data_IF_918082044949
#
_entry.id   IF_918082044949
#
_cell.length_a   1.000
_cell.length_b   1.000
_cell.length_c   1.000
_cell.angle_alpha   90.00
_cell.angle_beta   90.00
_cell.angle_gamma   90.00
#
_symmetry.space_group_name_H-M   'P 1'
#
loop_
_entity.id
_entity.type
_entity.pdbx_description
1 polymer ?
#
# COMPACT_ATOMS: atom_id res chain seq x y z
N UNK A 1 8.54 16.96 -26.54
CA UNK A 1 8.02 18.42 -27.36
C UNK A 1 7.41 18.27 -28.53
N UNK A 2 5.80 18.68 -28.54
CA UNK A 2 5.34 18.45 -29.84
C UNK A 2 5.56 19.93 -30.72
N UNK A 3 6.16 20.17 -31.64
CA UNK A 3 6.30 21.49 -31.94
C UNK A 3 4.96 22.14 -32.69
N UNK A 4 4.98 23.41 -32.20
CA UNK A 4 3.57 24.18 -32.11
C UNK A 4 3.30 24.13 -33.56
N UNK A 5 3.66 23.69 -34.15
CA UNK A 5 3.51 24.20 -35.93
C UNK A 5 2.59 23.24 -36.93
N UNK A 6 2.26 22.33 -35.93
CA UNK A 6 0.89 21.37 -36.25
C UNK A 6 -0.90 21.97 -35.72
N UNK A 7 -1.07 23.11 -35.86
CA UNK A 7 -2.05 23.93 -34.93
C UNK A 7 -2.10 24.59 -36.40
N UNK A 8 -2.64 24.44 -37.35
CA UNK A 8 -3.51 25.05 -38.91
C UNK A 8 -4.47 25.63 -38.18
N UNK A 9 -5.13 26.80 -38.11
CA UNK A 9 -6.65 27.33 -38.20
C UNK A 9 -7.15 26.95 -38.82
N UNK A 10 -8.80 26.36 -38.92
CA UNK A 10 -9.47 26.16 -40.35
C UNK A 10 -10.03 27.43 -41.34
N UNK A 11 -9.09 26.77 -42.73
CA UNK A 11 -8.82 27.70 -43.81
C UNK A 11 -7.67 28.20 -44.55
N UNK A 12 -6.78 27.76 -44.03
CA UNK A 12 -4.99 28.33 -44.37
C UNK A 12 -4.97 26.70 -45.10
N UNK A 13 -4.71 26.85 -46.46
CA UNK A 13 -4.34 25.68 -47.28
C UNK A 13 -3.25 25.26 -46.96
N UNK A 14 -2.78 24.16 -46.08
CA UNK A 14 -1.39 23.19 -45.59
C UNK A 14 -0.30 23.87 -47.09
N UNK A 15 0.63 24.32 -46.52
CA UNK A 15 1.55 24.04 -47.60
C UNK A 15 1.91 23.04 -48.40
N UNK A 16 1.94 23.31 -49.71
CA UNK A 16 2.53 21.86 -50.07
C UNK A 16 3.95 21.63 -49.90
N UNK A 17 3.76 20.30 -49.30
CA UNK A 17 5.14 19.56 -48.95
C UNK A 17 5.44 19.14 -50.35
N UNK A 18 6.82 20.07 -50.33
CA UNK A 18 7.64 19.80 -51.52
C UNK A 18 8.35 18.78 -51.10
N UNK A 19 8.32 17.97 -51.83
CA UNK A 19 9.20 16.57 -52.07
C UNK A 19 10.65 17.03 -52.35
N UNK A 20 11.63 16.64 -51.85
CA UNK A 20 12.95 17.02 -51.55
C UNK A 20 13.72 16.48 -52.62
N UNK A 21 13.78 16.35 -53.96
CA UNK A 21 14.55 16.26 -55.05
C UNK A 21 15.99 15.41 -54.84
N UNK A 22 15.53 13.83 -55.30
CA UNK A 22 16.48 13.17 -54.45
C UNK A 22 18.33 13.81 -55.31
N UNK A 23 18.64 14.21 -56.45
CA UNK A 23 19.44 14.60 -57.03
C UNK A 23 20.48 15.50 -56.64
N UNK A 24 19.66 16.83 -55.72
CA UNK A 24 19.83 18.42 -55.35
C UNK A 24 20.98 17.49 -54.25
N UNK A 25 22.20 18.57 -54.47
CA UNK A 25 23.13 18.27 -53.28
C UNK A 25 22.85 19.05 -52.16
N UNK A 26 23.16 18.33 -51.47
CA UNK A 26 23.05 19.05 -49.67
C UNK A 26 23.50 20.33 -49.76
N UNK A 27 22.99 21.19 -49.29
CA UNK A 27 23.89 23.23 -48.97
C UNK A 27 24.16 22.50 -47.69
N UNK A 28 24.05 21.74 -47.05
CA UNK A 28 25.17 21.63 -45.33
C UNK A 28 26.24 21.02 -45.62
N UNK A 29 25.98 19.82 -46.79
CA UNK A 29 27.42 19.02 -46.83
C UNK A 29 28.12 18.54 -47.82
N UNK A 30 27.70 19.48 -49.06
CA UNK A 30 28.21 19.30 -50.50
C UNK A 30 28.55 18.11 -51.41
N UNK A 31 28.19 17.04 -50.71
CA UNK A 31 27.94 15.75 -51.70
C UNK A 31 26.59 15.70 -51.60
N UNK A 32 26.53 14.51 -52.63
CA UNK A 32 25.39 14.09 -53.16
C UNK A 32 24.56 12.80 -52.20
N UNK A 33 23.63 13.25 -51.65
CA UNK A 33 22.80 12.06 -50.61
C UNK A 33 23.04 10.67 -50.88
N UNK A 34 23.02 9.55 -50.02
CA UNK A 34 23.03 8.31 -49.82
C UNK A 34 22.54 7.53 -50.83
N UNK A 35 20.91 8.03 -50.92
CA UNK A 35 19.48 7.57 -51.51
C UNK A 35 18.86 6.46 -51.00
N UNK A 36 19.90 5.54 -49.72
CA UNK A 36 19.29 4.60 -49.50
C UNK A 36 17.84 4.62 -48.99
N UNK A 37 17.40 5.38 -48.27
CA UNK A 37 16.06 5.53 -47.82
C UNK A 37 15.14 6.29 -48.38
N UNK A 38 14.04 5.94 -49.77
CA UNK A 38 13.47 6.01 -50.51
C UNK A 38 11.86 6.59 -50.32
N UNK A 39 11.43 6.20 -49.97
CA UNK A 39 10.06 6.00 -49.64
C UNK A 39 9.57 5.47 -48.22
N UNK A 40 9.35 6.22 -47.21
CA UNK A 40 8.84 6.16 -46.12
C UNK A 40 7.38 5.97 -45.52
N UNK A 41 6.49 6.74 -46.80
CA UNK A 41 4.95 6.03 -47.09
C UNK A 41 4.77 4.63 -46.95
N UNK A 42 3.57 4.32 -45.96
CA UNK A 42 3.03 3.03 -45.89
C UNK A 42 4.10 2.18 -44.97
N UNK A 43 4.74 2.58 -43.92
CA UNK A 43 5.40 1.95 -42.93
C UNK A 43 4.33 1.78 -42.24
N UNK A 44 4.01 0.90 -41.43
CA UNK A 44 2.75 0.79 -40.24
C UNK A 44 3.90 1.06 -38.70
N UNK A 45 3.46 1.67 -38.21
CA UNK A 45 4.07 1.64 -36.45
C UNK A 45 3.50 0.22 -36.12
N UNK A 46 4.16 -0.80 -36.50
CA UNK A 46 4.00 -2.14 -35.33
C UNK A 46 5.08 -2.24 -34.83
N UNK A 47 4.89 -1.64 -33.77
CA UNK A 47 5.57 -1.46 -32.55
C UNK A 47 5.42 -2.55 -31.35
N UNK A 48 6.10 -3.99 -31.42
CA UNK A 48 6.21 -4.79 -29.91
C UNK A 48 5.93 -4.02 -29.42
N UNK A 49 4.92 -4.50 -28.11
CA UNK A 49 4.83 -3.65 -26.83
C UNK A 49 6.19 -3.41 -25.97
N UNK A 50 7.36 -5.05 -26.39
CA UNK A 50 8.79 -4.50 -25.68
C UNK A 50 8.98 -3.34 -26.43
N UNK A 51 9.38 -3.26 -27.87
CA UNK A 51 10.13 -2.09 -28.12
C UNK A 51 9.25 -0.56 -27.23
N UNK A 52 7.54 -0.61 -27.37
CA UNK A 52 7.42 0.05 -26.58
C UNK A 52 7.34 0.75 -24.95
N UNK A 53 7.56 -0.93 -24.21
CA UNK A 53 7.90 -0.49 -22.92
C UNK A 53 9.70 0.16 -22.90
N UNK A 54 10.63 -0.33 -24.05
CA UNK A 54 11.61 -0.09 -23.69
C UNK A 54 12.13 1.35 -24.35
N UNK A 55 11.44 1.94 -25.43
CA UNK A 55 11.41 3.19 -25.27
C UNK A 55 10.77 4.28 -24.45
N UNK A 56 9.24 4.15 -23.49
CA UNK A 56 9.15 4.66 -22.62
C UNK A 56 10.13 4.09 -21.16
N UNK A 57 10.82 3.34 -21.38
CA UNK A 57 12.11 3.12 -20.26
C UNK A 57 13.61 4.12 -20.84
N UNK A 58 13.94 3.61 -21.62
CA UNK A 58 14.94 4.77 -22.00
C UNK A 58 14.48 6.21 -22.02
N UNK A 59 13.30 6.82 -22.36
CA UNK A 59 12.82 7.90 -21.95
C UNK A 59 12.73 8.29 -20.54
N UNK A 60 12.02 7.31 -19.51
CA UNK A 60 11.88 7.48 -18.11
C UNK A 60 13.89 7.50 -17.55
N UNK A 61 14.57 7.41 -18.12
CA UNK A 61 15.85 7.45 -17.72
C UNK A 61 16.66 8.41 -18.38
N UNK A 62 16.39 8.93 -19.00
CA UNK A 62 16.87 10.35 -19.87
C UNK A 62 15.98 11.41 -18.66
N UNK A 63 14.71 11.58 -18.48
CA UNK A 63 14.16 12.40 -17.95
C UNK A 63 15.05 12.30 -16.36
N UNK A 64 15.00 11.01 -15.77
CA UNK A 64 15.32 11.41 -14.55
C UNK A 64 17.19 11.65 -14.79
N UNK A 65 17.64 11.52 -15.32
CA UNK A 65 18.73 11.67 -15.75
C UNK A 65 19.29 13.41 -15.47
N UNK A 66 18.91 14.26 -15.64
CA UNK A 66 18.60 15.87 -15.58
C UNK A 66 18.70 16.35 -14.47
N UNK A 67 17.62 15.74 -13.36
CA UNK A 67 17.76 16.04 -12.01
C UNK A 67 16.53 16.73 -11.70
N UNK A 68 15.99 17.55 -11.11
CA UNK A 68 14.62 18.42 -10.64
C UNK A 68 15.25 19.14 -11.47
N UNK A 69 14.29 20.14 -12.21
CA UNK A 69 14.10 21.57 -12.32
C UNK A 69 14.06 22.20 -11.29
N UNK A 70 13.08 22.28 -10.44
CA UNK A 70 13.05 23.16 -9.53
C UNK A 70 12.60 22.06 -7.90
N UNK A 71 12.72 23.07 -7.19
CA UNK A 71 12.61 22.69 -5.49
C UNK A 71 10.81 22.23 -5.64
N UNK A 72 9.93 22.21 -5.78
CA UNK A 72 8.78 21.28 -5.87
C UNK A 72 8.97 20.55 -6.80
N UNK A 73 9.49 20.23 -7.50
CA UNK A 73 9.94 18.67 -8.53
C UNK A 73 10.61 18.04 -7.49
N UNK A 74 11.63 18.40 -6.70
CA UNK A 74 12.35 17.81 -5.26
C UNK A 74 11.62 17.03 -4.85
N UNK A 75 10.56 18.09 -3.82
CA UNK A 75 9.44 18.15 -2.71
C UNK A 75 8.42 16.66 -3.25
N UNK A 76 8.10 16.78 -4.38
CA UNK A 76 7.44 15.66 -5.09
C UNK A 76 7.96 14.69 -5.09
N UNK A 77 8.98 14.30 -6.37
CA UNK A 77 9.83 13.09 -5.85
C UNK A 77 10.32 12.59 -4.70
N UNK A 78 10.37 13.65 -3.53
CA UNK A 78 10.74 13.06 -2.15
C UNK A 78 9.29 12.26 -1.80
N UNK A 79 8.16 12.98 -1.57
CA UNK A 79 7.25 12.30 -1.42
C UNK A 79 6.78 11.17 -2.04
N UNK A 80 7.04 11.19 -3.51
CA UNK A 80 7.16 10.01 -4.00
C UNK A 80 8.04 8.37 -3.66
N UNK A 81 9.23 8.91 -3.17
CA UNK A 81 10.04 8.50 -2.96
C UNK A 81 9.93 8.08 -1.51
N UNK A 82 8.98 8.50 -0.52
CA UNK A 82 8.29 7.79 1.03
C UNK A 82 9.41 8.63 1.64
N UNK A 83 10.34 9.68 0.94
CA UNK A 83 11.84 10.47 2.11
C UNK A 83 10.98 11.27 2.99
N UNK A 84 9.94 12.16 2.40
CA UNK A 84 8.81 13.10 2.65
C UNK A 84 7.42 12.50 3.13
N UNK A 85 7.22 13.16 4.31
CA UNK A 85 5.62 12.93 4.92
C UNK A 85 4.80 13.28 3.75
N UNK A 86 4.03 12.98 3.45
CA UNK A 86 2.41 13.60 2.89
C UNK A 86 1.60 14.51 3.33
N UNK A 87 0.79 15.68 2.44
CA UNK A 87 0.37 16.72 3.36
C UNK A 87 -1.15 16.13 2.61
N UNK A 88 -1.63 16.64 3.93
CA UNK A 88 -2.26 17.19 4.99
C UNK A 88 -1.27 15.73 6.04
N UNK A 89 -0.83 16.63 7.35
CA UNK A 89 -0.23 15.54 8.52
C UNK A 89 -1.19 15.04 8.75
N UNK A 90 -0.90 13.25 8.69
CA UNK A 90 -1.63 12.55 9.01
C UNK A 90 -0.91 11.60 10.49
N UNK A 91 -0.90 11.57 12.06
CA UNK A 91 -0.80 11.05 12.68
C UNK A 91 -0.58 9.77 12.60
N UNK A 92 -1.57 8.89 12.15
CA UNK A 92 -1.94 7.44 11.44
C UNK A 92 -1.09 7.25 10.55
N UNK A 93 -0.32 7.94 9.95
CA UNK A 93 0.25 7.55 8.26
C UNK A 93 1.55 6.50 8.88
N UNK A 94 1.31 4.68 7.77
CA UNK A 94 1.94 4.12 8.15
C UNK A 94 1.34 3.06 9.26
N UNK A 95 0.12 3.50 10.03
CA UNK A 95 -0.25 2.93 11.18
C UNK A 95 -0.30 1.12 10.86
N UNK A 96 -0.04 0.74 9.84
CA UNK A 96 -0.25 -0.89 9.55
C UNK A 96 -1.14 -1.84 9.25
N UNK A 97 -1.52 -2.74 9.42
CA UNK A 97 -2.51 -3.31 8.99
C UNK A 97 -3.80 -3.29 10.07
N UNK A 98 -3.25 -2.68 11.00
CA UNK A 98 -4.23 -2.63 12.42
C UNK A 98 -5.21 -0.97 12.09
N UNK A 99 -5.28 -0.51 10.88
CA UNK A 99 -5.61 0.61 10.36
C UNK A 99 -6.97 0.18 9.74
N UNK A 100 -7.08 -1.40 9.36
CA UNK A 100 -8.34 -1.90 8.99
C UNK A 100 -9.18 -2.39 9.33
N UNK A 101 -8.88 -3.00 11.06
CA UNK A 101 -9.07 -3.91 12.07
C UNK A 101 -10.10 -2.46 12.51
N UNK A 102 -11.35 -3.25 12.60
CA UNK A 102 -12.54 -2.33 13.36
C UNK A 102 -12.34 -2.53 14.66
N UNK A 103 -12.59 -1.09 15.32
CA UNK A 103 -13.35 -1.25 16.84
C UNK A 103 -13.69 -2.11 18.00
N UNK A 104 -14.72 -2.74 17.37
CA UNK A 104 -15.54 -3.90 18.09
C UNK A 104 -14.33 -5.09 18.06
N UNK A 105 -13.77 -5.45 17.61
CA UNK A 105 -12.82 -6.37 17.51
C UNK A 105 -11.67 -6.23 18.51
N UNK A 106 -11.11 -4.99 19.04
CA UNK A 106 -10.74 -4.54 20.36
C UNK A 106 -11.56 -4.72 21.35
N UNK A 107 -12.53 -4.33 21.22
CA UNK A 107 -13.07 -4.22 22.41
C UNK A 107 -14.39 -5.67 23.15
N UNK A 108 -14.70 -5.85 22.01
CA UNK A 108 -15.61 -7.07 22.33
C UNK A 108 -15.43 -8.42 22.40
N UNK A 109 -13.95 -8.70 22.90
CA UNK A 109 -13.52 -9.53 23.06
C UNK A 109 -13.97 -11.01 23.78
N UNK A 110 -15.09 -10.98 24.46
CA UNK A 110 -15.88 -12.11 25.24
C UNK A 110 -16.65 -12.75 24.26
N UNK A 111 -17.08 -11.95 22.63
CA UNK A 111 -17.55 -13.02 21.96
C UNK A 111 -16.23 -14.37 21.35
N UNK A 112 -14.71 -14.07 22.05
CA UNK A 112 -14.25 -14.99 21.49
C UNK A 112 -14.01 -16.33 23.35
N UNK A 113 -14.73 -15.76 23.77
CA UNK A 113 -14.18 -16.86 25.08
C UNK A 113 -14.96 -18.16 25.42
N UNK A 114 -16.20 -18.41 25.13
CA UNK A 114 -16.70 -19.57 24.61
C UNK A 114 -16.54 -20.64 23.33
N UNK A 115 -15.50 -20.21 22.53
CA UNK A 115 -14.94 -21.14 21.89
C UNK A 115 -13.77 -21.37 22.25
N UNK A 116 -12.54 -20.80 23.41
CA UNK A 116 -12.07 -20.97 23.99
C UNK A 116 -12.28 -22.28 24.82
N UNK A 117 -13.11 -22.36 25.51
CA UNK A 117 -13.59 -24.09 26.37
C UNK A 117 -13.39 -23.48 27.85
N UNK A 118 -13.80 -22.06 27.87
CA UNK A 118 -14.03 -21.44 29.62
C UNK A 118 -15.01 -21.79 29.87
N UNK A 119 -14.89 -22.08 31.10
CA UNK A 119 -16.66 -21.98 32.32
C UNK A 119 -17.46 -20.80 31.93
N UNK A 120 -18.75 -20.72 31.51
CA UNK A 120 -19.30 -19.65 31.60
C UNK A 120 -19.76 -19.22 33.02
N UNK A 121 -19.52 -19.77 34.21
CA UNK A 121 -20.12 -19.59 35.70
C UNK A 121 -18.67 -20.05 36.45
N UNK A 122 -18.50 -18.89 37.19
CA UNK A 122 -17.38 -19.34 38.31
C UNK A 122 -16.29 -18.41 38.40
N UNK A 123 -15.55 -18.58 39.16
CA UNK A 123 -14.54 -17.47 39.57
C UNK A 123 -13.44 -17.72 38.54
N UNK A 124 -13.21 -18.42 37.35
CA UNK A 124 -12.74 -18.00 36.21
C UNK A 124 -13.14 -17.69 35.12
N UNK A 125 -14.44 -17.29 34.90
CA UNK A 125 -15.23 -17.01 34.59
C UNK A 125 -14.89 -15.28 34.67
N UNK A 126 -15.19 -15.08 35.96
CA UNK A 126 -15.16 -13.49 36.28
C UNK A 126 -13.74 -12.75 36.08
N UNK A 127 -13.07 -13.59 36.57
CA UNK A 127 -11.18 -13.65 35.87
C UNK A 127 -11.15 -13.24 34.69
N UNK A 128 -11.76 -13.99 34.12
CA UNK A 128 -11.30 -13.88 32.14
C UNK A 128 -12.31 -12.60 31.94
N UNK A 129 -13.39 -12.51 32.87
CA UNK A 129 -14.20 -10.51 32.10
C UNK A 129 -13.21 -9.78 32.56
N UNK A 130 -12.71 -9.87 33.98
CA UNK A 130 -11.55 -8.31 34.03
C UNK A 130 -10.33 -8.48 33.12
N UNK A 131 -9.86 -9.57 32.41
CA UNK A 131 -8.95 -9.80 31.64
C UNK A 131 -9.35 -9.22 30.12
N UNK A 132 -10.60 -9.70 29.75
CA UNK A 132 -11.25 -8.86 28.55
C UNK A 132 -11.36 -7.30 29.05
N UNK A 133 -11.98 -6.97 30.27
CA UNK A 133 -12.09 -5.79 30.40
C UNK A 133 -10.85 -5.12 30.74
N UNK A 134 -9.83 -5.44 30.87
CA UNK A 134 -7.95 -4.78 31.00
C UNK A 134 -7.54 -5.08 29.22
N UNK A 135 -7.75 -6.16 28.35
CA UNK A 135 -7.14 -6.22 26.84
C UNK A 135 -8.25 -4.83 26.62
N UNK A 136 -9.28 -5.10 26.59
CA UNK A 136 -9.98 -3.99 25.86
C UNK A 136 -9.90 -2.22 25.93
N UNK A 137 -9.12 -2.00 27.70
CA UNK A 137 -8.84 -0.70 27.46
C UNK A 137 -7.49 -0.77 26.66
N UNK A 138 -6.70 -1.33 26.43
CA UNK A 138 -5.44 -0.97 25.74
C UNK A 138 -5.50 -0.83 24.48
N UNK A 139 -4.46 0.47 23.99
CA UNK A 139 -4.55 1.06 22.92
C UNK A 139 -3.13 0.68 21.83
N UNK A 140 -2.11 -0.12 22.76
CA UNK A 140 -1.01 -0.61 22.63
C UNK A 140 -0.79 -1.74 21.99
N UNK A 141 -1.88 -2.36 22.08
CA UNK A 141 -1.83 -3.94 21.46
C UNK A 141 -2.74 -4.20 20.31
N UNK A 142 -2.26 -4.53 19.41
CA UNK A 142 -2.82 -5.51 18.46
C UNK A 142 -4.07 -6.34 18.55
N UNK A 143 -5.18 -6.42 17.94
CA UNK A 143 -5.85 -7.76 17.81
C UNK A 143 -5.45 -8.47 17.52
N UNK A 144 -5.03 -9.00 17.09
CA UNK A 144 -4.30 -10.32 16.97
C UNK A 144 -3.24 -10.59 18.43
N UNK A 145 -2.47 -9.83 19.15
CA UNK A 145 -1.96 -10.22 20.19
C UNK A 145 -2.66 -10.26 21.22
N UNK A 146 -3.94 -9.37 21.27
CA UNK A 146 -5.06 -9.31 22.21
C UNK A 146 -5.47 -11.02 22.31
N UNK A 147 -5.82 -11.79 20.88
CA UNK A 147 -6.18 -13.32 21.02
C UNK A 147 -5.32 -13.88 21.30
N UNK A 148 -3.89 -13.64 20.98
CA UNK A 148 -2.96 -14.78 21.38
C UNK A 148 -2.86 -14.99 22.99
N UNK A 149 -3.02 -13.73 23.60
CA UNK A 149 -3.34 -13.68 24.82
C UNK A 149 -4.48 -14.33 25.69
N UNK A 150 -5.59 -14.47 24.81
CA UNK A 150 -6.62 -15.10 25.39
C UNK A 150 -6.53 -16.88 25.14
N UNK A 151 -5.74 -17.21 24.07
CA UNK A 151 -5.43 -18.66 23.62
C UNK A 151 -4.60 -18.97 24.55
N UNK A 152 -3.73 -18.06 25.06
CA UNK A 152 -2.31 -18.59 26.34
C UNK A 152 -3.40 -18.69 27.71
N UNK A 153 -4.37 -17.88 27.80
CA UNK A 153 -5.36 -18.27 29.04
C UNK A 153 -5.70 -19.62 28.85
N UNK A 154 -6.76 -19.75 27.39
CA UNK A 154 -7.35 -21.21 27.31
C UNK A 154 -6.30 -22.52 28.08
N UNK A 155 -5.45 -22.43 26.79
CA UNK A 155 -4.38 -23.61 27.11
C UNK A 155 -3.77 -23.34 28.70
N UNK A 156 -3.96 -22.58 29.42
CA UNK A 156 -3.17 -22.41 31.24
C UNK A 156 -4.35 -22.94 31.84
N UNK A 157 -5.37 -22.99 31.98
CA UNK A 157 -6.88 -23.24 32.44
C UNK A 157 -6.83 -24.19 31.97
N UNK A 158 -5.73 -25.55 31.50
CA UNK A 158 -6.46 -27.13 31.45
C UNK A 158 -7.82 -27.69 32.35
N UNK A 159 -8.41 -28.68 31.95
CA UNK A 159 -9.23 -29.08 32.80
C UNK A 159 -8.74 -29.56 34.57
N UNK A 160 -7.56 -30.28 34.64
CA UNK A 160 -6.81 -30.38 36.03
C UNK A 160 -6.78 -29.14 36.66
N UNK A 161 -6.90 -27.60 36.61
CA UNK A 161 -6.27 -26.34 37.08
C UNK A 161 -8.28 -25.86 37.21
N UNK A 162 -8.94 -26.39 35.97
CA UNK A 162 -10.22 -25.81 36.51
C UNK A 162 -10.93 -26.49 37.71
N UNK A 163 -10.71 -27.69 37.48
CA UNK A 163 -11.60 -28.78 38.81
C UNK A 163 -10.58 -28.02 40.15
N UNK A 164 -9.10 -28.24 40.49
CA UNK A 164 -8.88 -27.46 41.84
C UNK A 164 -9.36 -26.50 42.14
N UNK A 165 -9.51 -25.11 40.58
CA UNK A 165 -10.42 -23.67 41.46
C UNK A 165 -11.44 -23.81 42.01
N UNK A 166 -12.22 -24.57 41.25
CA UNK A 166 -13.82 -25.14 41.69
C UNK A 166 -13.75 -25.64 42.93
N UNK A 167 -12.63 -26.37 43.79
CA UNK A 167 -12.80 -27.18 44.60
C UNK A 167 -11.98 -26.43 46.00
N UNK A 168 -11.21 -25.07 45.34
CA UNK A 168 -10.85 -24.23 46.56
C UNK A 168 -11.65 -22.85 46.20
N UNK A 169 -12.21 -22.84 45.30
CA UNK A 169 -13.49 -21.93 45.52
C UNK A 169 -14.45 -22.26 46.40
N UNK A 170 -15.30 -23.77 46.57
CA UNK A 170 -16.02 -24.09 47.15
C UNK A 170 -15.40 -23.84 48.81
N UNK A 171 -14.02 -24.41 49.09
CA UNK A 171 -13.85 -24.55 50.55
C UNK A 171 -13.64 -23.07 51.26
N UNK A 172 -13.51 -21.69 50.39
CA UNK A 172 -13.83 -20.42 50.47
C UNK A 172 -15.36 -19.77 51.18
N UNK A 173 -16.04 -20.43 50.11
CA UNK A 173 -17.34 -20.52 50.48
C UNK A 173 -18.40 -20.76 51.83
N UNK A 174 -17.58 -22.35 52.09
CA UNK A 174 -17.31 -22.60 53.42
C UNK A 174 -17.10 -21.93 54.56
N UNK A 175 -15.40 -21.46 54.39
CA UNK A 175 -15.42 -21.02 55.14
C UNK A 175 -16.01 -19.47 55.59
N UNK A 176 -16.29 -18.89 54.73
CA UNK A 176 -17.28 -17.66 54.77
C UNK A 176 -18.11 -17.93 55.02
N UNK A 177 -19.29 -18.46 55.12
CA UNK A 177 -20.64 -18.81 56.23
C UNK A 177 -20.13 -19.42 57.45
N UNK A 178 -18.36 -20.29 57.89
CA UNK A 178 -18.84 -20.63 59.18
C UNK A 178 -18.00 -19.58 60.19
N UNK A 179 -17.17 -18.09 59.39
CA UNK A 179 -17.39 -16.91 60.74
C UNK A 179 -18.27 -15.94 60.02
#
# INVERSE_FOLDING_TARGET
MLFQDDILSDGAKVRKTVEADPNITSLLKGSKRLGIFKNLEGFQDKSIDFWSQWDLRAAKILNQSLGPENSFEEQIQWTEEGKQWPYPIDNEYMFGPEAEVPFYEHIFLERHLPRLGIPKDGPIAHFMELVCVGLSKNPYMTAAKKMEHLQWFANFFNEEKQALIEKLHQEEQLASQHS
#
